data_IF_887049815601
#
_entry.id   IF_887049815601
#
_cell.length_a   1.000
_cell.length_b   1.000
_cell.length_c   1.000
_cell.angle_alpha   90.00
_cell.angle_beta   90.00
_cell.angle_gamma   90.00
#
_symmetry.space_group_name_H-M   'P 1'
#
loop_
_entity.id
_entity.type
_entity.pdbx_description
1 polymer ?
#
# COMPACT_ATOMS: atom_id res chain seq x y z
N UNK A 1 47.37 -14.89 33.07
CA UNK A 1 46.57 -15.05 31.22
C UNK A 1 45.08 -14.56 31.49
N UNK A 2 45.32 -13.50 31.38
CA UNK A 2 43.55 -12.41 31.22
C UNK A 2 43.08 -12.89 30.15
N UNK A 3 41.58 -13.71 30.39
CA UNK A 3 40.78 -13.21 29.06
C UNK A 3 40.02 -12.25 29.05
N UNK A 4 39.83 -10.79 28.69
CA UNK A 4 39.55 -9.66 28.35
C UNK A 4 38.21 -10.44 27.57
N UNK A 5 37.06 -10.45 28.08
CA UNK A 5 35.92 -10.75 27.89
C UNK A 5 35.28 -9.37 27.17
N UNK A 6 35.03 -9.08 25.87
CA UNK A 6 34.79 -8.11 24.97
C UNK A 6 33.31 -8.48 25.01
N UNK A 7 32.73 -7.26 25.54
CA UNK A 7 31.37 -6.97 25.89
C UNK A 7 31.24 -5.88 24.59
N UNK A 8 30.34 -6.66 23.71
CA UNK A 8 30.06 -6.25 22.39
C UNK A 8 28.70 -5.79 23.14
N UNK A 9 28.56 -4.16 22.93
CA UNK A 9 27.47 -3.16 23.43
C UNK A 9 26.72 -3.49 22.10
N UNK A 10 25.48 -4.47 21.95
CA UNK A 10 24.51 -3.73 20.79
C UNK A 10 23.76 -3.46 21.58
N UNK A 11 23.89 -2.17 20.54
CA UNK A 11 22.54 -1.52 20.87
C UNK A 11 21.28 -1.61 20.13
N UNK A 12 20.07 -2.14 20.87
CA UNK A 12 18.95 -2.17 19.98
C UNK A 12 19.00 -1.49 18.92
N UNK A 13 19.86 -1.66 17.78
CA UNK A 13 19.44 -0.50 16.38
C UNK A 13 17.71 -0.96 15.92
N UNK A 14 16.95 -0.18 16.32
CA UNK A 14 15.66 -0.74 16.00
C UNK A 14 15.53 -0.24 14.23
N UNK A 15 16.25 -1.20 13.68
CA UNK A 15 15.98 -0.99 12.13
C UNK A 15 15.01 -0.27 11.73
N UNK A 16 14.26 0.78 11.01
CA UNK A 16 13.04 0.81 11.01
C UNK A 16 12.23 -0.18 9.74
N UNK A 17 11.64 -0.70 9.96
CA UNK A 17 10.49 -1.69 9.37
C UNK A 17 10.29 -1.49 8.21
N UNK A 18 10.99 -2.15 6.96
CA UNK A 18 10.44 -1.35 5.59
C UNK A 18 9.28 -1.31 5.39
N UNK A 19 9.22 -0.36 4.35
CA UNK A 19 7.90 -0.09 3.72
C UNK A 19 7.42 -1.02 2.35
N UNK A 20 6.51 -1.74 1.89
CA UNK A 20 6.07 -2.07 0.97
C UNK A 20 4.60 -2.01 0.21
N UNK A 21 5.19 -1.03 -0.44
CA UNK A 21 4.31 0.09 -1.16
C UNK A 21 3.44 -0.97 -2.71
N UNK A 22 2.53 -1.17 -2.51
CA UNK A 22 1.57 -1.54 -3.83
C UNK A 22 0.71 -0.91 -4.22
N UNK A 23 0.43 -0.69 -6.19
CA UNK A 23 -0.40 -0.36 -7.00
C UNK A 23 -1.50 -1.32 -7.00
N UNK A 24 -2.82 -0.67 -6.65
CA UNK A 24 -3.79 -0.87 -7.22
C UNK A 24 -4.40 -0.68 -8.14
N UNK A 25 -4.08 -0.96 -9.20
CA UNK A 25 -4.56 -0.12 -10.90
C UNK A 25 -5.89 -0.90 -10.96
N UNK A 26 -6.84 0.69 -11.45
CA UNK A 26 -7.89 0.03 -12.20
C UNK A 26 -8.00 0.69 -13.11
N UNK A 27 -8.47 -1.24 -14.37
CA UNK A 27 -8.46 -1.44 -14.61
C UNK A 27 -9.41 -0.25 -16.15
N UNK A 28 -8.76 0.83 -16.74
CA UNK A 28 -9.74 1.84 -17.97
C UNK A 28 -9.54 0.77 -18.73
N UNK A 29 -9.06 1.51 -20.14
CA UNK A 29 -9.20 0.89 -21.70
C UNK A 29 -8.22 -0.17 -21.52
N UNK A 30 -7.09 -0.07 -20.82
CA UNK A 30 -6.44 -1.35 -20.64
C UNK A 30 -6.87 -2.69 -20.98
N UNK A 31 -6.37 -3.97 -22.02
CA UNK A 31 -7.11 -5.24 -21.74
C UNK A 31 -6.10 -5.52 -20.99
N UNK A 32 -6.58 -5.49 -19.85
CA UNK A 32 -5.96 -6.36 -19.03
C UNK A 32 -6.84 -7.52 -18.83
N UNK A 33 -6.57 -8.69 -18.99
CA UNK A 33 -7.18 -10.15 -19.04
C UNK A 33 -7.28 -10.33 -17.50
N UNK A 34 -8.31 -10.23 -17.15
CA UNK A 34 -8.32 -10.58 -15.36
C UNK A 34 -8.77 -9.63 -14.44
N UNK A 35 -9.99 -9.27 -13.97
CA UNK A 35 -10.44 -8.58 -13.30
C UNK A 35 -9.64 -8.76 -11.71
N UNK A 36 -9.19 -8.30 -11.06
CA UNK A 36 -8.81 -8.78 -9.70
C UNK A 36 -9.48 -7.59 -8.58
N UNK A 37 -10.46 -8.46 -8.04
CA UNK A 37 -11.63 -7.85 -6.74
C UNK A 37 -10.25 -7.61 -5.55
N UNK A 38 -11.03 -6.36 -4.99
CA UNK A 38 -10.28 -5.89 -3.65
C UNK A 38 -9.94 -7.23 -2.75
N UNK A 39 -10.87 -8.20 -2.43
CA UNK A 39 -11.49 -8.89 -1.60
C UNK A 39 -10.42 -10.06 -1.67
N UNK A 40 -9.92 -10.10 -2.51
CA UNK A 40 -8.60 -11.23 -2.95
C UNK A 40 -7.20 -10.73 -2.28
N UNK A 41 -7.11 -9.36 -2.06
CA UNK A 41 -5.76 -8.47 -1.98
C UNK A 41 -5.50 -9.36 -0.37
N UNK A 42 -4.34 -10.26 -0.12
CA UNK A 42 -3.99 -10.30 1.06
C UNK A 42 -3.54 -8.82 2.08
N UNK A 43 -4.30 -8.74 2.75
CA UNK A 43 -3.76 -7.33 3.78
C UNK A 43 -2.89 -7.43 4.93
N UNK A 44 -1.80 -8.35 4.94
CA UNK A 44 -0.52 -8.13 5.07
C UNK A 44 0.54 -8.38 4.40
N UNK A 45 0.50 -8.54 2.95
CA UNK A 45 1.43 -8.23 2.05
C UNK A 45 2.66 -6.83 1.38
N UNK A 46 1.21 -5.76 2.04
CA UNK A 46 1.64 -4.07 1.55
C UNK A 46 1.34 -3.57 2.95
N UNK A 47 2.38 -2.38 3.15
CA UNK A 47 2.38 -1.60 4.32
C UNK A 47 1.42 -0.57 3.96
N UNK A 48 1.70 -0.15 2.80
CA UNK A 48 0.89 1.09 2.13
C UNK A 48 0.47 0.25 0.76
N UNK A 49 -1.17 1.02 0.36
CA UNK A 49 -1.80 0.54 -0.71
C UNK A 49 -2.27 1.52 -1.71
N UNK A 50 -1.80 2.00 -3.24
CA UNK A 50 -1.83 3.34 -3.75
C UNK A 50 -2.97 2.86 -4.81
N UNK A 51 -4.27 3.52 -4.60
CA UNK A 51 -5.09 3.48 -5.92
C UNK A 51 -5.11 4.48 -6.70
N UNK A 52 -4.90 3.93 -8.17
CA UNK A 52 -4.52 4.77 -9.15
C UNK A 52 -5.52 4.49 -10.61
N UNK A 53 -5.23 5.37 -11.23
CA UNK A 53 -5.10 7.17 -11.32
C UNK A 53 -6.34 7.72 -11.28
N UNK A 54 -6.30 8.65 -10.42
CA UNK A 54 -7.15 10.11 -10.37
C UNK A 54 -6.61 11.32 -11.48
N UNK A 55 -7.14 12.11 -11.99
CA UNK A 55 -6.79 13.05 -12.76
C UNK A 55 -7.02 14.00 -12.10
N UNK A 56 -6.49 15.55 -12.76
CA UNK A 56 -7.00 16.71 -12.54
C UNK A 56 -7.74 16.91 -13.77
N UNK A 57 -8.70 18.07 -13.53
CA UNK A 57 -9.61 18.21 -14.41
C UNK A 57 -10.34 18.94 -14.23
N UNK A 58 -9.85 20.60 -15.20
CA UNK A 58 -10.07 22.01 -14.70
C UNK A 58 -9.66 22.42 -13.21
N UNK A 59 -8.35 22.39 -13.31
CA UNK A 59 -7.58 22.39 -12.17
C UNK A 59 -7.55 21.98 -10.65
N UNK A 60 -8.98 20.71 -10.54
CA UNK A 60 -9.79 20.00 -9.32
C UNK A 60 -9.70 18.84 -9.09
N UNK A 61 -8.94 17.95 -8.17
CA UNK A 61 -9.26 16.48 -8.78
C UNK A 61 -10.41 16.07 -9.19
N UNK A 62 -9.81 15.14 -10.02
CA UNK A 62 -11.30 14.11 -10.76
C UNK A 62 -10.90 12.51 -10.65
N UNK A 63 -11.68 12.31 -10.21
CA UNK A 63 -11.57 10.66 -9.91
C UNK A 63 -12.91 10.07 -10.68
N UNK A 64 -12.18 8.50 -11.24
CA UNK A 64 -13.09 7.73 -12.31
C UNK A 64 -14.33 7.17 -11.62
N UNK A 65 -15.21 6.82 -12.33
CA UNK A 65 -16.49 5.90 -11.71
C UNK A 65 -15.75 4.74 -11.30
N UNK A 66 -14.55 4.04 -11.74
CA UNK A 66 -14.19 2.85 -11.10
C UNK A 66 -13.39 3.21 -10.06
N UNK A 67 -12.51 4.22 -9.47
CA UNK A 67 -12.13 4.51 -8.63
C UNK A 67 -13.19 4.81 -6.97
N UNK A 68 -14.46 5.43 -7.59
CA UNK A 68 -15.40 5.43 -6.72
C UNK A 68 -16.33 4.71 -6.06
N UNK A 69 -16.18 3.23 -7.52
CA UNK A 69 -17.18 1.65 -7.11
C UNK A 69 -15.54 1.12 -6.03
N UNK A 70 -14.38 1.14 -6.42
CA UNK A 70 -13.32 0.39 -5.73
C UNK A 70 -12.63 0.45 -4.26
N UNK A 71 -12.60 2.40 -4.29
CA UNK A 71 -11.86 2.68 -3.37
C UNK A 71 -12.71 1.91 -1.61
N UNK A 72 -14.04 2.06 -1.53
CA UNK A 72 -14.50 1.82 -0.41
C UNK A 72 -13.82 0.20 -0.45
N UNK A 73 -13.86 -0.69 -1.28
CA UNK A 73 -13.44 -2.44 -0.73
C UNK A 73 -12.00 -2.57 -0.63
N UNK A 74 -11.15 -1.35 -1.37
CA UNK A 74 -9.39 -1.45 -0.61
C UNK A 74 -9.60 -1.14 0.93
N UNK A 75 -10.59 0.05 1.40
CA UNK A 75 -10.88 0.53 2.48
C UNK A 75 -11.03 -0.51 3.78
N UNK A 76 -12.10 -1.40 2.69
CA UNK A 76 -12.56 -2.45 4.07
C UNK A 76 -11.38 -3.68 4.45
N UNK A 77 -10.28 -3.31 3.55
CA UNK A 77 -9.31 -4.48 3.65
C UNK A 77 -8.47 -4.17 5.58
N UNK A 78 -8.37 -2.85 5.76
CA UNK A 78 -8.05 -2.12 7.15
C UNK A 78 -8.55 -2.83 8.44
N UNK A 79 -9.94 -3.47 8.36
CA UNK A 79 -10.40 -4.57 8.86
C UNK A 79 -9.68 -5.34 9.34
N UNK A 80 -9.10 -6.25 8.79
CA UNK A 80 -8.16 -7.26 8.97
C UNK A 80 -6.39 -6.86 9.56
N UNK A 81 -6.51 -5.81 8.34
CA UNK A 81 -5.02 -4.94 8.88
C UNK A 81 -5.36 -3.29 9.47
N UNK A 82 -5.20 -3.01 10.55
CA UNK A 82 -5.11 -1.61 10.66
C UNK A 82 -4.47 -0.76 10.89
N UNK A 83 -3.46 -0.99 10.16
CA UNK A 83 -1.85 -0.74 10.18
C UNK A 83 -1.90 -0.19 8.93
N UNK A 84 -2.32 -0.55 7.93
CA UNK A 84 -2.40 -0.60 6.60
C UNK A 84 -2.84 0.77 6.11
N UNK A 85 -1.81 1.61 5.59
CA UNK A 85 -2.41 2.86 4.55
C UNK A 85 -3.02 2.51 3.34
N UNK A 86 -3.99 3.88 3.12
CA UNK A 86 -4.22 3.29 1.82
C UNK A 86 -4.26 4.99 1.36
N UNK A 87 -3.71 5.52 0.30
CA UNK A 87 -3.70 6.06 -0.78
C UNK A 87 -4.05 6.45 -2.75
N UNK A 88 -4.53 7.52 -2.45
CA UNK A 88 -4.88 7.76 -4.19
C UNK A 88 -3.44 8.36 -5.07
N UNK A 89 -2.90 7.83 -5.99
CA UNK A 89 -2.47 8.86 -6.89
C UNK A 89 -2.96 9.27 -7.71
N UNK A 90 -2.10 10.53 -8.22
CA UNK A 90 -2.94 11.68 -9.09
C UNK A 90 -1.52 11.42 -10.21
N UNK A 91 -2.16 11.10 -11.39
CA UNK A 91 -1.17 11.08 -12.82
C UNK A 91 -1.65 11.21 -14.18
#
# INVERSE_FOLDING_TARGET
NTTIGTSSLTTPTTEPTPYIVCYYTIPGSLNTSGNLSPSYIDPSLCTHIIVGFASIVKYKLSTSPGIIATLPNVILLKKQNPTLKILISVG
#
